data_IF_319828263159
#
_entry.id   IF_319828263159
#
_cell.length_a   1.000
_cell.length_b   1.000
_cell.length_c   1.000
_cell.angle_alpha   90.00
_cell.angle_beta   90.00
_cell.angle_gamma   90.00
#
_symmetry.space_group_name_H-M   'P 1'
#
loop_
_entity.id
_entity.type
_entity.pdbx_description
1 polymer ?
#
# COMPACT_ATOMS: atom_id res chain seq x y z
N UNK A 1 -5.41 24.32 -6.19
CA UNK A 1 -5.89 23.15 -5.58
C UNK A 1 -6.20 21.81 -7.11
N UNK A 2 -5.32 20.74 -6.80
CA UNK A 2 -5.62 19.57 -7.95
C UNK A 2 -6.40 18.70 -7.47
N UNK A 3 -7.39 18.21 -8.00
CA UNK A 3 -8.38 17.21 -8.03
C UNK A 3 -7.91 15.90 -9.10
N UNK A 4 -7.29 15.13 -8.66
CA UNK A 4 -7.38 14.16 -9.98
C UNK A 4 -6.77 12.62 -9.43
N UNK A 5 -6.92 11.80 -10.19
CA UNK A 5 -6.72 10.56 -9.52
C UNK A 5 -5.56 10.07 -9.76
N UNK A 6 -4.73 8.55 -9.36
CA UNK A 6 -3.42 8.39 -9.52
C UNK A 6 -3.62 7.89 -11.24
N UNK A 7 -1.91 8.28 -11.61
CA UNK A 7 -1.60 7.91 -13.09
C UNK A 7 -1.95 9.18 -13.91
N UNK A 8 -2.47 10.45 -13.16
CA UNK A 8 -3.02 11.71 -13.94
C UNK A 8 -2.14 12.32 -14.60
N UNK A 9 -0.89 12.13 -14.24
CA UNK A 9 0.55 13.02 -14.06
C UNK A 9 0.58 14.17 -12.86
N UNK A 10 0.13 14.03 -12.00
CA UNK A 10 0.15 14.65 -11.24
C UNK A 10 1.63 15.33 -10.33
N UNK A 11 2.90 14.68 -9.90
CA UNK A 11 3.59 14.56 -9.96
C UNK A 11 4.40 15.43 -10.92
N UNK A 12 4.45 15.39 -12.00
CA UNK A 12 4.82 16.34 -13.13
C UNK A 12 4.40 17.88 -13.38
N UNK A 13 3.23 17.81 -13.11
CA UNK A 13 2.35 19.19 -12.79
C UNK A 13 2.74 19.62 -11.87
N UNK A 14 2.91 19.36 -10.55
CA UNK A 14 3.65 20.34 -9.60
C UNK A 14 5.22 20.42 -9.33
N UNK A 15 5.84 19.20 -10.23
CA UNK A 15 7.58 18.42 -9.62
C UNK A 15 8.15 19.93 -10.78
N UNK A 16 7.64 19.54 -12.19
CA UNK A 16 8.34 20.40 -13.10
C UNK A 16 8.04 22.04 -13.01
N UNK A 17 7.33 22.40 -12.87
CA UNK A 17 6.71 23.79 -12.28
C UNK A 17 8.28 24.39 -11.29
N UNK A 18 7.99 23.72 -9.93
CA UNK A 18 8.70 23.43 -8.80
C UNK A 18 10.41 23.37 -9.06
N UNK A 19 10.64 22.86 -10.17
CA UNK A 19 11.87 22.35 -10.48
C UNK A 19 12.29 23.89 -11.01
N UNK A 20 11.74 24.26 -11.87
CA UNK A 20 11.88 25.30 -13.14
C UNK A 20 11.89 26.87 -12.03
N UNK A 21 11.36 27.29 -11.29
CA UNK A 21 11.39 28.43 -10.18
C UNK A 21 12.89 28.32 -9.23
N UNK A 22 13.14 26.99 -8.93
CA UNK A 22 13.96 26.74 -8.18
C UNK A 22 15.37 26.87 -8.86
N UNK A 23 15.61 26.82 -9.93
CA UNK A 23 16.41 26.67 -11.17
C UNK A 23 16.60 28.69 -11.45
N UNK A 24 15.44 28.97 -11.73
CA UNK A 24 15.26 30.24 -12.09
C UNK A 24 15.84 31.06 -10.67
N UNK A 25 15.71 30.92 -9.79
CA UNK A 25 16.36 31.72 -8.54
C UNK A 25 17.73 31.57 -8.35
N UNK A 26 18.25 30.56 -8.43
CA UNK A 26 19.77 30.22 -8.89
C UNK A 26 20.42 30.67 -7.38
N UNK A 27 19.43 30.02 -6.56
CA UNK A 27 20.18 30.02 -5.08
C UNK A 27 20.97 28.74 -4.18
N UNK A 28 22.36 28.88 -4.21
CA UNK A 28 22.73 27.30 -3.54
C UNK A 28 21.45 26.82 -2.37
N UNK A 29 21.90 25.56 -2.62
CA UNK A 29 20.96 24.76 -1.35
C UNK A 29 21.92 24.85 -0.08
N UNK A 30 20.88 25.18 1.20
CA UNK A 30 21.71 25.02 2.35
C UNK A 30 21.19 24.00 3.24
N UNK A 31 22.59 24.22 4.40
CA UNK A 31 22.39 22.78 5.18
C UNK A 31 20.94 22.86 6.08
N UNK A 32 20.18 22.09 6.27
CA UNK A 32 18.96 21.34 6.33
C UNK A 32 17.83 22.65 6.69
N UNK A 33 18.07 23.31 5.11
CA UNK A 33 17.56 24.26 5.04
C UNK A 33 16.55 23.96 3.78
N UNK A 34 15.49 23.19 3.26
CA UNK A 34 15.18 23.06 1.98
C UNK A 34 14.33 24.48 1.91
N UNK A 35 14.27 24.23 0.37
CA UNK A 35 13.35 25.44 0.15
C UNK A 35 11.84 25.03 -0.14
N UNK A 36 12.00 23.88 -0.70
CA UNK A 36 10.91 23.02 -0.74
C UNK A 36 10.03 21.96 -0.13
N UNK A 37 8.94 21.69 -0.23
CA UNK A 37 8.68 20.53 0.87
C UNK A 37 7.52 20.11 0.11
N UNK A 38 7.74 18.59 -0.22
CA UNK A 38 6.60 17.67 -0.29
C UNK A 38 6.36 16.63 0.31
N UNK A 39 5.04 16.98 0.93
CA UNK A 39 4.14 15.71 1.82
C UNK A 39 3.36 14.95 1.56
N UNK A 40 4.03 13.49 1.34
CA UNK A 40 3.61 12.34 1.12
C UNK A 40 2.86 11.20 2.33
N UNK A 41 1.47 10.49 1.94
CA UNK A 41 0.95 9.82 3.04
C UNK A 41 2.31 8.39 3.08
N UNK A 42 2.72 8.07 2.65
CA UNK A 42 2.92 6.67 2.49
C UNK A 42 4.82 6.39 2.01
N UNK A 43 5.77 5.89 2.33
CA UNK A 43 7.32 6.06 2.36
C UNK A 43 7.23 5.45 1.15
N UNK A 44 6.75 4.42 0.35
CA UNK A 44 6.49 4.35 -1.26
C UNK A 44 6.24 5.09 -2.65
N UNK A 45 5.31 6.49 -1.86
CA UNK A 45 4.59 7.65 -2.75
C UNK A 45 5.83 8.38 -2.57
N UNK A 46 6.34 8.53 -1.28
CA UNK A 46 7.59 9.79 -0.79
C UNK A 46 8.52 8.77 -1.87
N UNK A 47 8.96 7.89 -1.85
CA UNK A 47 10.72 7.31 -2.82
C UNK A 47 9.85 7.47 -4.18
N UNK A 48 8.79 7.50 -4.44
CA UNK A 48 8.10 7.38 -6.30
C UNK A 48 9.06 9.04 -6.87
N UNK A 49 7.61 9.60 -6.00
CA UNK A 49 7.99 11.56 -6.05
C UNK A 49 9.36 11.74 -6.37
N UNK A 50 10.14 11.30 -4.87
CA UNK A 50 11.92 11.66 -5.40
C UNK A 50 12.59 11.41 -6.37
N UNK A 51 12.30 9.53 -7.13
CA UNK A 51 12.66 9.53 -7.92
C UNK A 51 11.92 9.88 -9.54
N UNK A 52 10.97 10.51 -9.36
CA UNK A 52 10.29 11.49 -10.27
C UNK A 52 11.04 12.82 -10.78
N UNK A 53 11.57 13.40 -9.76
CA UNK A 53 11.93 14.66 -10.02
C UNK A 53 13.40 14.61 -9.48
N UNK A 54 14.00 13.28 -9.31
CA UNK A 54 15.41 13.17 -9.79
C UNK A 54 15.68 12.73 -11.13
N UNK A 55 14.59 12.27 -11.79
CA UNK A 55 14.57 12.54 -13.54
C UNK A 55 14.54 13.80 -14.64
N UNK A 56 13.35 14.58 -13.61
CA UNK A 56 13.30 15.87 -14.17
C UNK A 56 14.20 16.80 -13.47
N UNK A 57 15.01 16.88 -13.08
CA UNK A 57 16.22 17.36 -12.33
C UNK A 57 17.55 16.99 -12.97
N UNK A 58 17.68 16.39 -13.75
CA UNK A 58 19.08 15.30 -14.70
C UNK A 58 19.74 16.20 -14.55
N UNK A 59 19.31 17.84 -15.62
CA UNK A 59 20.32 18.46 -16.10
C UNK A 59 20.34 19.95 -15.34
N UNK A 60 19.66 19.59 -14.13
CA UNK A 60 20.10 20.65 -12.88
C UNK A 60 21.15 20.53 -12.11
N UNK A 61 21.39 21.87 -11.21
CA UNK A 61 22.46 21.56 -10.11
C UNK A 61 21.24 21.52 -8.70
N UNK A 62 20.02 21.35 -9.54
CA UNK A 62 19.46 21.35 -7.71
C UNK A 62 19.03 19.94 -7.58
N UNK A 63 19.28 19.95 -6.15
CA UNK A 63 19.15 18.73 -5.31
C UNK A 63 17.95 18.48 -4.17
N UNK A 64 17.69 16.68 -4.79
CA UNK A 64 16.24 16.41 -4.17
C UNK A 64 16.73 15.49 -3.10
N UNK A 65 15.63 14.97 -1.54
CA UNK A 65 15.98 14.34 -0.72
C UNK A 65 15.03 13.88 -0.33
N UNK A 66 14.56 12.48 -0.03
CA UNK A 66 13.51 11.76 0.55
C UNK A 66 13.79 11.49 2.32
N UNK A 67 12.73 11.33 3.05
CA UNK A 67 12.71 11.24 4.37
C UNK A 67 11.49 10.51 5.01
N UNK A 68 11.77 9.55 5.66
CA UNK A 68 10.57 8.29 5.94
C UNK A 68 10.93 7.40 7.09
N UNK A 69 9.71 7.05 7.91
CA UNK A 69 10.43 6.28 8.83
C UNK A 69 10.52 4.80 8.39
N UNK A 70 10.97 4.09 9.70
CA UNK A 70 11.38 2.40 9.58
C UNK A 70 12.56 1.96 8.92
N UNK A 71 13.57 3.15 8.57
CA UNK A 71 15.33 2.91 8.10
C UNK A 71 15.70 4.30 8.91
N UNK A 72 16.84 3.54 9.28
CA UNK A 72 17.83 4.34 10.14
C UNK A 72 17.96 5.51 9.59
N UNK A 73 17.80 6.77 10.53
CA UNK A 73 17.53 8.57 9.98
C UNK A 73 19.22 8.58 9.60
N UNK A 74 20.53 8.61 10.00
CA UNK A 74 21.73 8.64 10.17
C UNK A 74 22.23 9.46 8.50
N UNK A 75 21.56 8.08 7.23
CA UNK A 75 21.88 8.78 6.10
C UNK A 75 21.21 9.49 5.44
N UNK A 76 20.18 10.26 6.09
CA UNK A 76 18.67 10.86 5.81
C UNK A 76 19.71 12.24 6.19
N UNK A 77 20.00 12.41 8.02
CA UNK A 77 20.60 13.58 8.03
C UNK A 77 21.77 14.03 7.47
N UNK A 78 22.30 13.01 7.10
CA UNK A 78 23.81 13.27 6.18
C UNK A 78 23.18 13.99 4.78
N UNK A 79 22.80 13.76 4.20
CA UNK A 79 22.04 14.12 3.41
C UNK A 79 21.21 15.94 3.27
N UNK A 80 20.78 16.02 4.78
CA UNK A 80 19.77 17.14 5.22
C UNK A 80 21.13 18.09 5.40
N UNK A 81 22.10 17.97 6.10
CA UNK A 81 23.54 18.11 6.04
C UNK A 81 24.37 18.89 4.89
N UNK A 82 23.86 18.31 4.18
CA UNK A 82 24.93 18.64 2.87
C UNK A 82 24.04 19.96 1.72
N UNK A 83 22.57 19.96 2.40
CA UNK A 83 22.33 20.97 1.57
C UNK A 83 21.00 20.47 0.61
N UNK A 84 19.73 20.60 0.59
CA UNK A 84 18.59 20.52 -0.85
C UNK A 84 17.92 21.30 -1.17
N UNK A 85 17.42 21.20 -1.95
CA UNK A 85 16.40 22.52 -2.67
C UNK A 85 15.23 21.85 -2.40
N UNK A 86 14.77 21.12 -2.52
CA UNK A 86 13.47 19.86 -2.57
C UNK A 86 13.58 18.30 -1.46
N UNK A 87 12.63 18.84 -0.80
CA UNK A 87 12.38 17.64 0.47
C UNK A 87 11.31 17.19 0.33
N UNK A 88 11.47 15.92 0.26
CA UNK A 88 10.03 14.90 -0.13
C UNK A 88 10.01 14.13 1.63
N UNK A 89 8.47 14.16 1.91
CA UNK A 89 9.23 13.49 3.64
C UNK A 89 7.40 13.05 3.70
N UNK A 90 7.48 11.47 4.54
CA UNK A 90 6.29 10.96 5.35
C UNK A 90 6.27 12.32 6.94
N UNK A 91 4.88 12.82 6.82
CA UNK A 91 4.81 13.77 8.26
C UNK A 91 5.48 13.42 9.20
N UNK A 92 5.59 11.74 9.90
CA UNK A 92 6.57 11.17 10.98
C UNK A 92 7.30 11.35 11.11
N UNK A 93 8.43 10.67 10.51
CA UNK A 93 9.77 11.10 9.90
C UNK A 93 10.02 12.63 9.88
N UNK A 94 9.67 13.85 9.29
CA UNK A 94 9.85 15.07 9.34
C UNK A 94 9.84 15.62 10.53
N UNK A 95 8.87 15.66 11.12
CA UNK A 95 8.72 16.27 12.75
C UNK A 95 9.85 15.75 13.70
N UNK A 96 9.50 14.34 13.68
CA UNK A 96 10.90 13.79 13.66
C UNK A 96 12.73 14.25 14.07
N UNK A 97 12.67 14.32 12.91
CA UNK A 97 13.97 15.13 12.36
C UNK A 97 14.24 16.56 12.80
N UNK A 98 12.75 17.36 12.51
CA UNK A 98 13.10 18.48 12.96
C UNK A 98 13.03 18.78 14.69
N UNK A 99 12.20 18.08 15.34
CA UNK A 99 12.46 18.18 16.93
C UNK A 99 13.79 17.98 17.36
N UNK A 100 14.26 17.37 16.33
CA UNK A 100 15.77 16.79 16.75
C UNK A 100 16.85 17.77 16.40
N UNK A 101 16.12 19.36 15.33
CA UNK A 101 17.00 19.81 14.90
C UNK A 101 17.95 19.68 13.51
N UNK A 102 17.41 18.53 13.18
CA UNK A 102 17.92 18.34 11.59
C UNK A 102 17.81 18.56 10.18
N UNK A 103 16.29 19.13 10.66
CA UNK A 103 16.07 20.23 9.53
C UNK A 103 14.90 21.07 9.71
N UNK A 104 15.38 22.52 9.13
CA UNK A 104 14.55 23.62 9.46
C UNK A 104 13.98 24.31 8.47
N UNK A 105 12.24 24.38 8.49
CA UNK A 105 11.51 24.44 8.04
C UNK A 105 11.58 26.16 7.41
N UNK A 106 11.86 26.97 8.60
CA UNK A 106 11.88 28.91 7.91
C UNK A 106 12.41 28.71 6.33
N UNK A 107 12.84 28.05 5.18
CA UNK A 107 12.99 28.43 4.42
C UNK A 107 12.09 27.75 3.24
N UNK A 108 10.74 27.23 3.62
CA UNK A 108 10.45 26.61 2.60
C UNK A 108 9.26 27.63 2.23
N UNK A 109 9.46 27.86 0.75
CA UNK A 109 9.19 29.00 -0.30
C UNK A 109 7.74 28.21 -0.84
N UNK A 110 7.53 27.21 -0.83
CA UNK A 110 6.98 26.60 -1.97
C UNK A 110 6.64 24.86 -0.90
N UNK A 111 5.13 24.97 -0.60
CA UNK A 111 4.52 22.88 -0.07
C UNK A 111 3.81 22.46 -0.80
N UNK A 112 3.88 21.64 -0.82
CA UNK A 112 2.76 20.47 -1.61
C UNK A 112 2.18 19.42 -0.68
N UNK A 113 1.28 19.48 -0.66
CA UNK A 113 0.55 18.20 0.06
C UNK A 113 -0.03 17.33 -1.15
N UNK A 114 0.18 15.85 -1.26
CA UNK A 114 -0.11 15.05 -2.14
C UNK A 114 -0.88 13.69 -1.29
N UNK A 115 -1.78 13.24 -2.18
CA UNK A 115 -2.43 12.39 -1.38
C UNK A 115 -3.03 12.93 -0.07
N UNK A 116 -3.95 14.27 -0.43
CA UNK A 116 -4.29 15.05 0.96
C UNK A 116 -5.50 14.33 1.51
N UNK A 117 -6.46 12.97 1.05
CA UNK A 117 -7.10 12.49 1.24
C UNK A 117 -6.85 11.71 1.98
N UNK A 118 -5.49 10.85 1.31
CA UNK A 118 -4.85 9.66 2.39
C UNK A 118 -4.01 10.08 3.53
N UNK A 119 -3.70 11.64 3.59
CA UNK A 119 -2.82 12.14 4.78
C UNK A 119 -3.81 12.08 5.85
N UNK A 120 -5.23 12.37 5.36
CA UNK A 120 -6.43 12.20 6.64
C UNK A 120 -6.60 10.76 7.02
N UNK A 121 -6.97 9.92 6.10
CA UNK A 121 -7.75 9.08 6.21
C UNK A 121 -6.48 8.39 7.21
N UNK A 122 -5.12 8.38 6.71
CA UNK A 122 -4.10 7.42 7.70
C UNK A 122 -3.72 8.40 9.22
N UNK A 123 -4.71 9.71 9.57
CA UNK A 123 -4.55 10.35 10.68
C UNK A 123 -3.46 11.74 10.66
N UNK A 124 -2.35 11.80 9.73
CA UNK A 124 -1.79 12.82 9.75
C UNK A 124 -1.69 14.04 9.89
N UNK A 125 -3.55 14.58 9.74
CA UNK A 125 -4.34 15.45 9.84
C UNK A 125 -3.35 16.31 10.75
N UNK A 126 -3.32 16.08 11.61
CA UNK A 126 -2.05 16.72 13.30
C UNK A 126 -0.78 17.12 13.08
N UNK A 127 -0.47 16.35 12.58
CA UNK A 127 1.33 16.18 11.94
C UNK A 127 1.24 16.96 10.81
N UNK A 128 0.54 17.27 9.86
CA UNK A 128 0.67 18.06 8.61
C UNK A 128 0.28 19.55 9.17
N UNK A 129 -0.03 19.71 10.13
CA UNK A 129 -0.96 20.90 10.85
C UNK A 129 0.61 21.49 11.68
N UNK A 130 0.81 20.73 12.22
CA UNK A 130 2.44 21.19 12.85
C UNK A 130 3.27 21.39 12.05
N UNK A 131 4.04 20.85 11.13
CA UNK A 131 4.78 20.96 10.20
C UNK A 131 4.20 22.54 9.11
N UNK A 132 2.98 22.95 8.68
CA UNK A 132 2.26 23.45 8.32
C UNK A 132 2.59 25.30 8.98
N UNK A 133 2.79 24.83 10.33
CA UNK A 133 2.57 25.90 11.57
C UNK A 133 4.72 26.63 11.28
N UNK A 134 5.63 25.12 11.17
CA UNK A 134 6.83 25.56 10.95
C UNK A 134 7.28 25.99 10.02
N UNK A 135 6.35 26.34 9.00
CA UNK A 135 6.98 26.65 7.42
C UNK A 135 5.95 28.84 7.16
N UNK A 136 6.90 29.09 6.41
CA UNK A 136 6.46 30.44 6.26
C UNK A 136 4.87 31.10 5.87
N UNK A 137 4.33 31.63 6.13
CA UNK A 137 2.99 32.61 5.64
C UNK A 137 3.31 32.88 4.29
N UNK A 138 4.32 33.53 3.88
CA UNK A 138 4.33 33.90 2.52
C UNK A 138 4.53 32.65 1.64
N UNK A 139 5.00 31.66 1.89
CA UNK A 139 4.85 30.40 1.05
C UNK A 139 3.69 29.97 0.18
N UNK A 140 4.33 29.67 -1.57
CA UNK A 140 2.91 28.92 -2.13
C UNK A 140 2.58 27.64 -1.40
N UNK A 141 1.21 27.50 -1.35
CA UNK A 141 0.73 25.96 -0.83
C UNK A 141 -0.12 25.40 -2.05
N UNK A 142 0.66 24.17 -2.18
CA UNK A 142 -0.53 23.11 -3.21
C UNK A 142 -1.52 21.86 -3.27
N UNK A 143 -1.98 21.90 -3.09
CA UNK A 143 -2.67 20.88 -2.30
C UNK A 143 -3.39 19.40 -3.72
N UNK A 144 -2.52 18.57 -3.86
CA UNK A 144 -3.49 17.03 -4.51
C UNK A 144 -4.28 16.18 -3.85
N UNK A 145 -5.55 15.95 -4.30
CA UNK A 145 -6.31 14.92 -3.77
C UNK A 145 -7.21 13.92 -4.99
N UNK A 146 -7.37 13.00 -4.82
CA UNK A 146 -8.18 12.07 -5.88
C UNK A 146 -9.65 12.41 -5.55
N UNK A 147 -10.12 12.67 -4.07
CA UNK A 147 -11.06 12.79 -3.45
C UNK A 147 -11.32 14.18 -2.95
N UNK A 148 -12.41 14.82 -2.74
CA UNK A 148 -12.81 16.22 -2.10
C UNK A 148 -13.67 15.70 -0.93
N UNK A 149 -13.84 15.13 0.14
CA UNK A 149 -14.03 14.53 1.15
C UNK A 149 -14.35 15.85 2.14
N UNK A 150 -15.49 16.26 3.18
CA UNK A 150 -15.29 17.12 3.83
C UNK A 150 -14.43 17.62 4.75
N UNK A 151 -13.19 16.92 5.14
CA UNK A 151 -12.26 16.76 5.95
C UNK A 151 -11.32 17.32 4.97
N UNK A 152 -11.08 16.64 3.38
CA UNK A 152 -9.96 17.49 2.86
C UNK A 152 -10.42 19.21 2.57
N UNK A 153 -12.04 19.05 2.20
CA UNK A 153 -12.28 20.44 1.93
C UNK A 153 -11.92 21.48 3.13
N UNK A 154 -11.67 21.10 4.50
CA UNK A 154 -11.84 21.65 5.44
C UNK A 154 -9.97 22.10 5.99
N UNK A 155 -9.15 20.66 5.81
CA UNK A 155 -7.51 20.81 5.28
C UNK A 155 -7.50 21.86 4.59
N UNK A 156 -8.18 21.75 3.39
CA UNK A 156 -7.44 22.67 2.27
C UNK A 156 -7.54 24.16 2.44
N UNK A 157 -9.11 24.29 3.16
CA UNK A 157 -9.29 26.40 3.51
C UNK A 157 -8.34 26.62 4.37
N UNK A 158 -7.63 25.69 5.81
CA UNK A 158 -6.63 25.84 6.56
C UNK A 158 -4.96 26.08 6.40
N UNK A 159 -4.69 25.71 4.75
CA UNK A 159 -4.20 25.61 4.41
C UNK A 159 -3.69 26.53 3.33
N UNK A 160 -4.87 26.52 2.02
CA UNK A 160 -4.11 27.03 1.19
C UNK A 160 -5.08 28.45 1.28
N UNK A 161 -4.36 29.53 0.33
CA UNK A 161 -4.71 31.19 0.64
C UNK A 161 -5.39 31.03 -1.22
N UNK A 162 -6.50 31.87 -1.47
CA UNK A 162 -7.39 31.96 -2.44
C UNK A 162 -6.99 30.83 -3.50
N UNK A 163 -7.35 29.31 -3.67
CA UNK A 163 -6.50 28.44 -4.18
C UNK A 163 -7.69 28.38 -5.64
N UNK A 164 -7.00 28.58 -6.28
CA UNK A 164 -7.51 28.00 -7.99
C UNK A 164 -7.82 26.02 -8.11
N UNK A 165 -8.62 25.86 -7.63
CA UNK A 165 -9.11 24.62 -8.36
C UNK A 165 -9.27 24.24 -9.77
N UNK A 166 -8.34 23.49 -10.26
CA UNK A 166 -8.84 22.39 -11.32
C UNK A 166 -8.66 21.10 -10.85
N UNK A 167 -10.07 20.63 -11.47
CA UNK A 167 -10.78 18.86 -11.56
C UNK A 167 -10.64 18.56 -12.89
N UNK A 168 -9.66 17.63 -12.66
CA UNK A 168 -9.50 16.83 -13.95
C UNK A 168 -10.00 15.41 -13.67
N UNK A 169 -10.63 15.10 -12.85
CA UNK A 169 -11.11 13.95 -12.13
C UNK A 169 -12.44 13.33 -13.50
N UNK A 170 -12.12 12.19 -14.25
CA UNK A 170 -13.13 11.60 -15.04
C UNK A 170 -14.75 12.27 -14.68
N UNK A 171 -15.36 12.48 -15.61
CA UNK A 171 -16.46 12.91 -15.37
C UNK A 171 -17.48 11.45 -15.46
N UNK A 172 -17.20 10.28 -15.52
CA UNK A 172 -17.14 8.85 -15.26
C UNK A 172 -16.78 8.36 -14.22
N UNK A 173 -16.86 7.80 -12.98
CA UNK A 173 -16.53 6.85 -12.17
C UNK A 173 -15.49 5.87 -13.13
N UNK A 174 -13.88 5.79 -12.84
CA UNK A 174 -13.42 4.80 -13.24
C UNK A 174 -13.68 3.14 -12.92
N UNK A 175 -14.84 3.39 -12.34
CA UNK A 175 -15.21 1.86 -11.74
C UNK A 175 -16.21 1.13 -12.72
N UNK A 176 -16.15 2.12 -13.97
CA UNK A 176 -17.33 2.11 -15.43
C UNK A 176 -16.39 1.05 -16.41
N UNK A 177 -15.21 1.42 -16.79
CA UNK A 177 -14.33 0.88 -17.19
C UNK A 177 -13.38 -0.69 -16.34
N UNK A 178 -14.26 -1.27 -14.99
CA UNK A 178 -13.34 -2.41 -14.63
C UNK A 178 -14.32 -3.29 -14.56
N UNK A 179 -14.38 -4.57 -15.50
CA UNK A 179 -14.98 -5.55 -15.32
C UNK A 179 -15.00 -6.13 -13.69
N UNK A 180 -16.38 -6.04 -13.31
CA UNK A 180 -16.41 -6.04 -11.87
C UNK A 180 -17.61 -7.37 -11.62
N UNK A 181 -16.75 -8.52 -10.93
CA UNK A 181 -17.76 -10.14 -10.51
C UNK A 181 -17.52 -9.92 -9.18
N UNK A 182 -18.66 -10.68 -8.60
CA UNK A 182 -18.91 -11.27 -7.08
C UNK A 182 -19.28 -12.63 -7.13
N UNK A 183 -18.15 -13.02 -6.42
CA UNK A 183 -18.08 -14.83 -5.99
C UNK A 183 -18.29 -15.06 -5.21
N UNK A 184 -19.67 -15.27 -4.78
CA UNK A 184 -20.57 -16.19 -3.17
C UNK A 184 -19.33 -17.59 -3.19
N UNK A 185 -18.51 -17.23 -1.60
CA UNK A 185 -17.94 -18.35 -1.49
C UNK A 185 -18.09 -18.53 -0.20
N UNK A 186 -17.69 -19.28 0.91
CA UNK A 186 -17.47 -19.55 2.34
C UNK A 186 -16.55 -19.71 2.46
N UNK A 187 -16.06 -19.19 3.64
CA UNK A 187 -14.42 -18.48 4.17
C UNK A 187 -13.90 -19.29 4.01
N UNK A 188 -13.93 -20.86 3.60
CA UNK A 188 -12.95 -21.85 4.29
C UNK A 188 -12.25 -22.01 3.15
N UNK A 189 -13.38 -21.80 1.82
CA UNK A 189 -13.37 -22.24 0.54
C UNK A 189 -12.44 -20.78 -0.45
N UNK A 190 -12.65 -19.71 0.44
CA UNK A 190 -11.69 -18.99 -0.64
C UNK A 190 -10.24 -19.24 -1.07
N UNK A 191 -9.28 -20.25 -0.60
CA UNK A 191 -8.52 -20.27 -0.82
C UNK A 191 -8.20 -20.48 -2.15
N UNK A 192 -9.04 -21.93 -2.31
CA UNK A 192 -8.64 -22.73 -3.33
C UNK A 192 -9.60 -22.07 -4.49
N UNK A 193 -11.25 -21.32 -4.92
CA UNK A 193 -11.26 -20.67 -5.01
C UNK A 193 -10.49 -19.54 -6.17
N UNK A 194 -9.29 -19.00 -5.05
CA UNK A 194 -8.59 -17.97 -5.70
C UNK A 194 -7.18 -18.90 -6.27
N UNK A 195 -6.77 -19.80 -5.97
CA UNK A 195 -5.79 -20.37 -6.49
C UNK A 195 -6.47 -21.38 -8.06
N UNK A 196 -8.02 -21.19 -8.32
CA UNK A 196 -8.83 -21.67 -9.34
C UNK A 196 -8.82 -20.27 -10.55
N UNK A 197 -9.23 -19.26 -9.82
CA UNK A 197 -9.31 -17.64 -10.45
C UNK A 197 -7.84 -17.61 -10.85
N UNK A 198 -6.87 -17.28 -10.37
CA UNK A 198 -5.33 -17.14 -10.63
C UNK A 198 -4.78 -18.37 -11.86
N UNK A 199 -5.53 -19.05 -12.66
CA UNK A 199 -5.14 -19.86 -13.60
C UNK A 199 -5.72 -19.40 -14.65
N UNK A 200 -6.36 -18.48 -14.51
CA UNK A 200 -7.33 -17.52 -15.66
C UNK A 200 -6.38 -16.99 -17.09
N UNK A 201 -5.88 -17.69 -18.43
CA UNK A 201 -4.97 -17.17 -19.45
C UNK A 201 -4.71 -15.63 -19.78
N UNK A 202 -5.78 -14.88 -19.46
CA UNK A 202 -6.52 -13.44 -19.68
C UNK A 202 -5.55 -12.50 -18.59
N UNK A 203 -5.30 -13.40 -16.57
CA UNK A 203 -4.04 -12.95 -16.01
C UNK A 203 -3.21 -12.43 -15.98
N UNK A 204 -2.45 -11.64 -16.06
CA UNK A 204 -1.05 -11.56 -16.07
C UNK A 204 -0.20 -11.12 -14.71
N UNK A 205 -0.46 -10.01 -14.19
CA UNK A 205 -0.54 -10.16 -12.48
C UNK A 205 -1.72 -9.29 -11.93
N UNK A 206 -1.92 -9.75 -10.56
CA UNK A 206 -2.95 -9.65 -9.28
C UNK A 206 -2.52 -9.00 -8.27
N UNK A 207 -3.29 -8.18 -7.69
CA UNK A 207 -3.37 -7.70 -6.88
C UNK A 207 -4.50 -8.20 -5.59
N UNK A 208 -3.96 -9.15 -4.43
CA UNK A 208 -4.98 -9.80 -3.84
C UNK A 208 -4.88 -8.86 -2.57
N UNK A 209 -6.08 -9.08 -2.58
CA UNK A 209 -6.90 -7.84 -0.73
C UNK A 209 -6.92 -8.46 0.29
N UNK A 210 -6.49 -8.73 1.31
CA UNK A 210 -6.82 -8.57 2.44
C UNK A 210 -7.19 -7.46 3.15
N UNK A 211 -8.01 -7.76 4.19
CA UNK A 211 -8.21 -7.03 5.36
C UNK A 211 -7.22 -6.79 6.88
N UNK A 212 -6.44 -8.14 6.81
CA UNK A 212 -5.31 -8.38 7.58
C UNK A 212 -3.81 -8.88 7.26
N UNK A 213 -2.17 -8.21 8.06
CA UNK A 213 -1.72 -8.48 8.06
C UNK A 213 -1.10 -10.08 7.82
N UNK A 214 -1.69 -10.92 8.90
CA UNK A 214 -2.05 -12.14 9.07
C UNK A 214 -2.69 -12.39 7.83
N UNK A 215 -3.47 -12.58 7.09
CA UNK A 215 -4.40 -12.81 6.73
C UNK A 215 -3.71 -12.65 4.97
N UNK A 216 -2.52 -11.60 4.55
CA UNK A 216 -2.00 -11.60 3.38
C UNK A 216 -0.53 -12.59 3.71
N UNK A 217 0.16 -12.98 4.92
CA UNK A 217 0.99 -13.56 4.89
C UNK A 217 0.48 -14.96 4.62
N UNK A 218 -0.28 -15.54 5.42
CA UNK A 218 -1.41 -17.10 5.34
C UNK A 218 -1.59 -16.90 3.54
N UNK A 219 -2.28 -16.17 2.96
CA UNK A 219 -2.56 -16.39 1.48
C UNK A 219 -1.13 -16.50 0.76
N UNK A 220 -0.53 -15.70 0.78
CA UNK A 220 0.77 -15.49 -0.04
C UNK A 220 1.07 -17.29 0.43
N UNK A 221 1.42 -17.80 1.42
CA UNK A 221 2.15 -18.56 1.76
C UNK A 221 1.47 -19.81 1.00
N UNK A 222 0.44 -20.02 1.40
CA UNK A 222 -0.90 -21.02 0.30
C UNK A 222 -0.19 -20.83 -1.03
N UNK A 223 -0.17 -19.70 -1.88
CA UNK A 223 -0.47 -19.52 -3.17
C UNK A 223 0.69 -20.03 -3.56
N UNK A 224 2.05 -19.75 -2.60
CA UNK A 224 3.68 -20.09 -3.18
C UNK A 224 3.44 -21.78 -2.97
N UNK A 225 2.84 -22.44 -1.62
CA UNK A 225 2.30 -23.78 -1.63
C UNK A 225 1.98 -24.67 -2.15
N UNK A 226 0.76 -23.82 -3.42
CA UNK A 226 0.66 -24.46 -5.17
C UNK A 226 1.03 -23.99 -5.97
N UNK A 227 2.61 -23.73 -6.01
CA UNK A 227 3.00 -22.87 -7.20
C UNK A 227 3.23 -21.67 -7.85
N UNK A 228 1.94 -20.95 -6.98
CA UNK A 228 1.61 -19.67 -7.54
C UNK A 228 3.13 -18.38 -7.06
N UNK A 229 3.58 -17.78 -8.04
CA UNK A 229 4.66 -17.06 -7.54
C UNK A 229 3.89 -15.84 -6.68
N UNK A 230 4.29 -15.64 -5.49
CA UNK A 230 3.31 -14.53 -4.34
C UNK A 230 3.88 -14.01 -3.42
N UNK A 231 4.23 -13.00 -3.13
CA UNK A 231 4.72 -12.09 -2.50
C UNK A 231 3.90 -11.17 -1.38
N UNK A 232 3.65 -10.82 0.02
CA UNK A 232 3.28 -10.48 0.74
C UNK A 232 3.95 -9.02 1.08
N UNK A 233 2.45 -7.89 0.93
CA UNK A 233 3.24 -6.61 1.27
C UNK A 233 1.71 -5.92 2.57
N UNK A 234 2.52 -5.45 3.63
CA UNK A 234 1.87 -4.65 4.90
C UNK A 234 2.60 -4.08 5.82
N UNK A 235 1.88 -3.39 7.09
CA UNK A 235 2.84 -2.93 7.76
C UNK A 235 4.10 -3.45 8.33
N UNK A 236 3.72 -4.56 9.12
CA UNK A 236 4.51 -5.30 9.35
C UNK A 236 5.75 -6.05 9.00
N UNK A 237 5.48 -5.80 7.67
CA UNK A 237 6.79 -6.21 6.47
C UNK A 237 8.10 -5.18 6.76
N UNK A 238 9.47 -5.63 6.94
CA UNK A 238 10.63 -4.40 6.84
C UNK A 238 10.29 -3.27 5.50
N UNK A 239 10.99 -2.12 5.52
CA UNK A 239 11.39 -1.29 4.27
C UNK A 239 11.30 -2.43 3.09
N UNK A 240 12.78 -2.53 3.18
CA UNK A 240 13.81 -3.73 2.35
C UNK A 240 13.00 -4.55 2.00
N UNK A 241 12.34 -5.61 2.56
CA UNK A 241 11.76 -6.76 2.08
C UNK A 241 10.18 -5.98 1.67
N UNK A 242 9.68 -5.06 2.01
CA UNK A 242 8.66 -4.01 0.89
C UNK A 242 8.70 -3.86 -0.30
N UNK A 243 10.15 -3.08 -0.47
CA UNK A 243 10.58 -2.69 -1.76
C UNK A 243 11.52 -3.97 -2.76
N UNK A 244 11.53 -4.80 -1.93
CA UNK A 244 12.31 -5.89 -2.66
C UNK A 244 10.57 -6.67 -3.39
N UNK A 245 9.80 -7.04 -2.30
CA UNK A 245 8.08 -7.26 -3.50
C UNK A 245 7.93 -6.47 -4.12
N UNK A 246 7.59 -5.40 -4.02
CA UNK A 246 7.33 -3.93 -5.01
C UNK A 246 8.50 -4.34 -6.47
N UNK A 247 9.72 -4.48 -6.19
CA UNK A 247 10.42 -4.46 -7.59
C UNK A 247 10.76 -5.93 -8.46
N UNK A 248 10.13 -7.45 -7.46
CA UNK A 248 10.07 -8.55 -8.16
C UNK A 248 9.07 -8.47 -8.50
N UNK A 249 7.83 -7.76 -7.96
CA UNK A 249 6.34 -7.42 -8.73
C UNK A 249 6.50 -6.42 -10.22
N UNK A 250 7.53 -5.41 -9.87
CA UNK A 250 7.53 -4.92 -11.18
C UNK A 250 7.95 -5.33 -12.20
N UNK A 251 9.35 -6.47 -12.12
CA UNK A 251 9.89 -6.95 -12.56
C UNK A 251 9.54 -8.00 -13.60
N UNK A 252 8.05 -8.56 -12.73
CA UNK A 252 7.22 -9.67 -13.22
C UNK A 252 8.08 -11.00 -12.27
N UNK A 253 8.67 -10.95 -11.97
CA UNK A 253 9.85 -12.60 -11.29
C UNK A 253 8.15 -13.28 -9.89
N UNK A 254 7.66 -12.06 -9.59
CA UNK A 254 6.40 -12.30 -8.83
C UNK A 254 5.02 -11.77 -9.83
N UNK A 255 4.20 -12.51 -9.81
CA UNK A 255 3.12 -11.82 -10.15
C UNK A 255 1.88 -11.93 -9.86
N UNK A 256 1.48 -12.64 -8.20
CA UNK A 256 0.51 -12.09 -7.60
C UNK A 256 1.16 -11.41 -6.04
N UNK A 257 0.57 -10.08 -5.99
CA UNK A 257 1.28 -9.67 -4.62
C UNK A 257 -0.08 -9.57 -3.80
N UNK A 258 -0.30 -9.98 -2.52
CA UNK A 258 -1.09 -10.11 -1.61
C UNK A 258 -1.04 -8.82 -0.59
N UNK A 259 -1.69 -8.15 -0.49
CA UNK A 259 -1.51 -7.10 -0.02
C UNK A 259 -2.86 -6.30 1.09
N UNK A 260 -2.61 -5.47 2.16
CA UNK A 260 -3.71 -5.15 2.94
C UNK A 260 -3.43 -3.32 2.68
N UNK A 261 -4.90 -2.80 2.55
CA UNK A 261 -4.75 -1.23 2.24
C UNK A 261 -3.86 -0.54 2.49
N UNK A 262 -3.67 -0.27 3.69
CA UNK A 262 -2.26 0.48 3.96
C UNK A 262 -1.44 0.23 3.14
N UNK A 263 -0.59 -1.23 2.84
CA UNK A 263 0.32 -1.02 2.12
C UNK A 263 0.12 -1.38 0.66
N UNK A 264 -1.24 -1.13 0.15
CA UNK A 264 -0.93 -0.85 -1.47
C UNK A 264 -1.27 0.48 -1.77
N UNK A 265 -1.74 1.40 -0.80
CA UNK A 265 -1.96 2.65 -1.01
C UNK A 265 -0.59 3.32 -1.31
N UNK A 266 -0.91 4.12 -2.23
CA UNK A 266 0.31 4.91 -2.99
C UNK A 266 0.92 4.44 -3.63
N UNK A 267 0.82 2.60 -4.09
CA UNK A 267 1.72 2.39 -4.64
C UNK A 267 0.92 2.46 -6.25
N UNK A 268 2.35 3.22 -7.01
CA UNK A 268 2.11 3.16 -8.30
C UNK A 268 2.29 1.73 -8.95
N UNK A 269 1.85 1.21 -9.24
CA UNK A 269 1.97 0.03 -10.05
C UNK A 269 1.00 0.00 -11.68
N UNK A 270 1.68 -0.43 -12.69
CA UNK A 270 1.13 -0.38 -14.18
C UNK A 270 1.01 -1.56 -14.58
N UNK A 271 0.02 -2.32 -15.74
CA UNK A 271 0.40 -3.23 -15.95
C UNK A 271 -0.27 -4.37 -14.86
N UNK A 272 -0.93 -3.89 -13.82
CA UNK A 272 -2.13 -5.02 -12.91
C UNK A 272 -3.40 -5.19 -13.70
N UNK A 273 -3.27 -6.33 -14.46
CA UNK A 273 -4.36 -6.86 -15.08
C UNK A 273 -5.97 -7.30 -14.40
N UNK A 274 -5.87 -8.22 -13.01
CA UNK A 274 -6.66 -8.43 -11.61
C UNK A 274 -6.60 -7.92 -10.51
N UNK A 275 -7.66 -7.63 -10.12
CA UNK A 275 -7.76 -6.80 -8.92
C UNK A 275 -8.65 -7.95 -8.34
N UNK A 276 -7.94 -8.82 -7.11
CA UNK A 276 -8.98 -9.87 -5.89
C UNK A 276 -9.07 -9.31 -5.00
N UNK A 277 -10.79 -9.21 -4.30
CA UNK A 277 -10.69 -9.02 -3.16
C UNK A 277 -10.70 -9.96 -2.96
N UNK A 278 -9.97 -10.49 -1.34
CA UNK A 278 -10.29 -11.92 -0.90
C UNK A 278 -10.70 -11.97 0.32
N UNK A 279 -10.91 -10.49 0.68
CA UNK A 279 -12.03 -9.93 1.87
C UNK A 279 -12.29 -8.53 1.29
N UNK A 280 -13.70 -8.59 1.40
CA UNK A 280 -14.19 -6.97 1.59
C UNK A 280 -13.65 -6.35 2.00
N UNK A 281 -13.40 -4.83 1.64
CA UNK A 281 -13.09 -3.69 2.97
C UNK A 281 -14.05 -3.42 3.98
N UNK A 282 -13.88 -2.78 4.87
CA UNK A 282 -14.93 -2.16 5.85
C UNK A 282 -15.30 -0.96 5.57
N UNK A 283 -14.52 -0.05 4.82
CA UNK A 283 -15.11 0.99 4.36
C UNK A 283 -15.50 0.78 2.47
N UNK A 284 -16.25 1.44 2.20
CA UNK A 284 -16.81 1.42 0.96
C UNK A 284 -15.70 1.38 -0.15
N UNK A 285 -15.27 3.13 0.15
CA UNK A 285 -14.52 4.04 -0.37
C UNK A 285 -13.33 3.12 -0.50
N UNK A 286 -12.80 2.29 0.51
CA UNK A 286 -11.21 1.51 -0.02
C UNK A 286 -11.86 0.41 -0.98
N UNK A 287 -13.11 0.13 -1.14
CA UNK A 287 -13.24 -1.04 -2.45
C UNK A 287 -12.55 0.02 -3.54
N UNK A 288 -12.82 0.84 -3.92
CA UNK A 288 -12.62 1.88 -5.19
C UNK A 288 -11.21 2.48 -5.57
N UNK A 289 -10.71 2.28 -4.48
CA UNK A 289 -9.16 2.99 -4.39
C UNK A 289 -8.41 1.52 -4.53
N UNK A 290 -9.18 -0.02 -4.03
CA UNK A 290 -8.55 -1.48 -4.47
C UNK A 290 -8.60 -1.28 -6.08
N UNK A 291 -9.91 -1.70 -6.63
CA UNK A 291 -9.86 -1.88 -8.44
C UNK A 291 -9.47 -0.97 -9.03
N UNK A 292 -9.11 0.54 -8.34
CA UNK A 292 -8.11 1.28 -9.65
C UNK A 292 -6.99 0.98 -9.23
N UNK A 293 -6.75 -0.10 -8.52
CA UNK A 293 -4.89 -0.80 -9.20
C UNK A 293 -4.74 -1.49 -10.88
N UNK A 294 -6.38 -1.99 -11.21
CA UNK A 294 -6.33 -1.54 -12.31
C UNK A 294 -7.37 -0.79 -13.49
N UNK A 295 -7.07 -1.15 -14.61
CA UNK A 295 -7.63 -0.42 -15.85
C UNK A 295 -7.01 1.38 -15.71
N UNK A 296 -5.84 0.91 -15.72
CA UNK A 296 -4.93 2.22 -16.11
C UNK A 296 -4.58 2.27 -17.33
N UNK A 297 -4.71 4.05 -17.32
CA UNK A 297 -3.83 4.17 -18.80
C UNK A 297 -4.16 3.75 -20.08
N UNK A 298 -5.78 3.79 -20.03
CA UNK A 298 -6.77 3.42 -21.16
C UNK A 298 -6.95 1.81 -20.97
N UNK A 299 -6.34 1.29 -20.43
CA UNK A 299 -6.35 -0.27 -20.33
C UNK A 299 -7.69 -0.63 -19.42
N UNK A 300 -8.34 -2.03 -20.19
CA UNK A 300 -9.18 -2.79 -19.62
C UNK A 300 -8.78 -3.79 -18.24
N UNK A 301 -9.97 -3.63 -17.30
CA UNK A 301 -9.48 -4.60 -16.02
C UNK A 301 -10.16 -5.03 -15.54
N UNK A 302 -10.13 -6.19 -14.39
CA UNK A 302 -11.17 -7.17 -13.93
C UNK A 302 -10.59 -6.63 -12.24
N UNK A 303 -11.62 -6.80 -11.90
CA UNK A 303 -11.93 -7.24 -10.61
C UNK A 303 -12.84 -8.44 -9.83
N UNK A 304 -12.50 -9.13 -9.15
CA UNK A 304 -13.19 -10.03 -8.55
C UNK A 304 -13.44 -9.79 -7.07
N UNK A 305 -14.49 -10.39 -6.14
CA UNK A 305 -14.39 -10.16 -5.40
C UNK A 305 -14.80 -11.40 -4.75
N UNK A 306 -14.58 -12.15 -3.23
CA UNK A 306 -14.60 -13.21 -2.61
C UNK A 306 -15.51 -12.66 -1.47
N UNK A 307 -16.95 -13.18 -1.68
CA UNK A 307 -17.89 -12.78 -0.81
C UNK A 307 -18.45 -14.00 0.44
N UNK A 308 -17.97 -13.62 1.12
CA UNK A 308 -18.55 -14.31 2.79
C UNK A 308 -19.79 -13.89 2.56
N UNK A 309 -21.06 -15.20 3.64
CA UNK A 309 -22.34 -14.83 3.69
C UNK A 309 -22.31 -13.63 4.82
N UNK A 310 -21.25 -13.43 5.36
CA UNK A 310 -21.62 -12.43 6.40
C UNK A 310 -20.88 -11.30 6.12
N UNK A 311 -20.31 -10.85 4.68
CA UNK A 311 -19.96 -9.95 4.20
C UNK A 311 -20.71 -9.31 3.11
N UNK A 312 -22.26 -9.82 2.87
CA UNK A 312 -23.47 -9.43 2.14
C UNK A 312 -23.70 -7.98 2.36
N UNK A 313 -23.66 -7.42 3.81
CA UNK A 313 -24.10 -5.69 4.37
C UNK A 313 -22.61 -5.17 3.41
N UNK A 314 -21.52 -5.55 3.37
CA UNK A 314 -20.64 -4.71 2.72
C UNK A 314 -20.78 -4.42 1.36
N UNK A 315 -21.38 -5.59 0.94
CA UNK A 315 -21.04 -5.75 -0.36
C UNK A 315 -22.43 -4.87 -1.11
N UNK A 316 -23.75 -4.61 -0.37
CA UNK A 316 -24.68 -4.38 -0.80
C UNK A 316 -24.18 -2.33 -0.33
N UNK A 317 -23.50 -2.25 0.65
CA UNK A 317 -22.73 -0.90 0.75
C UNK A 317 -21.65 0.02 -0.41
N UNK A 318 -21.37 -1.41 -0.62
CA UNK A 318 -20.17 -0.73 -2.16
C UNK A 318 -21.12 -0.33 -3.52
N UNK A 319 -21.63 -1.68 -3.59
CA UNK A 319 -23.02 -1.17 -4.79
C UNK A 319 -23.93 0.07 -4.70
N UNK A 320 -24.14 0.35 -3.32
CA UNK A 320 -24.71 1.72 -3.15
C UNK A 320 -23.91 2.48 -3.51
N UNK A 321 -22.65 2.81 -2.66
CA UNK A 321 -21.40 3.78 -2.92
C UNK A 321 -21.37 4.03 -4.63
N UNK A 322 -20.68 2.68 -5.47
CA UNK A 322 -20.39 2.78 -6.85
C UNK A 322 -21.47 2.74 -7.67
N UNK A 323 -23.00 3.00 -7.14
CA UNK A 323 -24.12 2.69 -8.10
C UNK A 323 -24.53 2.32 -9.35
N UNK A 324 -23.64 0.45 -8.96
CA UNK A 324 -23.45 -0.30 -9.81
C UNK A 324 -24.21 -1.09 -8.68
N UNK A 325 -24.73 -2.42 -9.32
CA UNK A 325 -24.77 -3.45 -8.82
C UNK A 325 -23.60 -4.49 -9.64
N UNK A 326 -22.74 -5.12 -8.68
CA UNK A 326 -22.09 -5.94 -9.37
C UNK A 326 -22.06 -7.67 -10.12
N UNK A 327 -21.91 -7.85 -11.01
CA UNK A 327 -22.40 -8.70 -11.49
C UNK A 327 -22.01 -10.71 -10.72
N UNK A 328 -22.79 -11.49 -10.14
CA UNK A 328 -22.45 -12.49 -9.93
C UNK A 328 -21.16 -13.02 -11.15
N UNK A 329 -20.81 -14.01 -10.53
CA UNK A 329 -19.57 -15.17 -11.72
C UNK A 329 -19.84 -16.38 -10.86
N UNK A 330 -20.06 -17.19 -11.26
CA UNK A 330 -20.75 -18.55 -11.07
C UNK A 330 -18.70 -19.64 -11.16
N UNK A 331 -18.24 -19.88 -10.27
CA UNK A 331 -17.26 -20.31 -10.81
C UNK A 331 -17.47 -22.61 -10.64
N UNK A 332 -16.28 -23.20 -11.75
CA UNK A 332 -16.95 -24.70 -11.60
C UNK A 332 -16.64 -24.87 -9.79
N UNK A 333 -16.31 -24.39 -8.88
CA UNK A 333 -16.40 -24.69 -7.50
C UNK A 333 -17.75 -24.19 -6.98
N UNK A 334 -18.05 -23.14 -7.59
CA UNK A 334 -19.65 -22.37 -6.67
C UNK A 334 -20.80 -23.59 -6.97
N UNK A 335 -20.68 -23.91 -8.33
CA UNK A 335 -21.70 -25.17 -8.87
C UNK A 335 -21.79 -25.98 -7.83
N UNK A 336 -20.92 -26.47 -6.78
CA UNK A 336 -20.70 -27.99 -5.81
C UNK A 336 -22.31 -27.83 -4.88
N UNK A 337 -23.14 -28.66 -5.32
CA UNK A 337 -24.15 -28.90 -4.92
C UNK A 337 -24.53 -28.05 -2.97
N UNK A 338 -25.39 -28.16 -2.26
CA UNK A 338 -25.19 -28.00 -0.75
C UNK A 338 -25.19 -29.12 -0.16
N UNK A 339 -25.30 -30.38 -1.31
CA UNK A 339 -25.25 -31.72 -0.16
C UNK A 339 -24.30 -32.29 -0.71
N UNK A 340 -23.11 -31.99 -1.93
CA UNK A 340 -21.99 -31.91 -2.11
C UNK A 340 -20.96 -31.81 -0.85
N UNK A 341 -21.27 -30.63 -0.12
CA UNK A 341 -20.59 -29.74 0.95
C UNK A 341 -20.75 -30.58 2.14
N UNK A 342 -22.01 -30.84 2.53
CA UNK A 342 -22.29 -32.12 3.62
C UNK A 342 -21.69 -33.67 3.46
N UNK A 343 -21.35 -33.64 2.80
CA UNK A 343 -20.72 -35.38 2.85
C UNK A 343 -19.14 -35.03 2.96
N UNK A 344 -18.25 -33.94 2.56
CA UNK A 344 -17.20 -33.41 2.72
C UNK A 344 -17.16 -33.10 4.06
N UNK A 345 -17.69 -32.31 4.81
CA UNK A 345 -17.94 -32.31 6.33
C UNK A 345 -18.45 -33.68 7.52
N UNK A 346 -18.38 -34.67 6.80
CA UNK A 346 -19.14 -36.34 7.50
C UNK A 346 -17.87 -36.80 7.30
N UNK A 347 -16.92 -36.63 6.58
CA UNK A 347 -15.77 -37.69 6.77
C UNK A 347 -14.68 -37.39 7.57
N UNK A 348 -14.65 -38.04 8.62
CA UNK A 348 -13.56 -38.35 9.50
C UNK A 348 -12.20 -38.06 9.04
N UNK A 349 -11.34 -37.30 9.67
CA UNK A 349 -9.54 -37.72 9.35
C UNK A 349 -9.15 -38.93 9.45
N UNK A 350 -9.05 -39.64 8.27
CA UNK A 350 -8.49 -40.85 8.47
C UNK A 350 -7.16 -40.87 9.68
N UNK A 351 -7.77 -41.57 10.63
CA UNK A 351 -6.19 -42.32 11.18
C UNK A 351 -5.13 -42.59 10.54
N UNK A 352 -3.95 -42.13 10.11
CA UNK A 352 -2.43 -42.98 10.09
C UNK A 352 -2.32 -43.76 11.09
N UNK A 353 -2.54 -44.83 11.34
CA UNK A 353 -2.27 -45.48 12.44
C UNK A 353 -0.70 -46.21 11.88
N UNK A 354 0.24 -45.64 13.17
CA UNK A 354 1.57 -45.91 13.00
C UNK A 354 1.03 -47.11 13.27
N UNK A 355 2.08 -48.45 12.14
CA UNK A 355 2.23 -49.84 12.40
C UNK A 355 4.23 -49.35 13.13
N UNK A 356 4.06 -49.52 14.20
CA UNK A 356 5.06 -50.21 14.64
C UNK A 356 5.68 -51.66 14.66
N UNK A 357 6.25 -52.09 14.56
CA UNK A 357 6.87 -53.69 14.54
C UNK A 357 7.34 -53.74 15.16
N UNK A 358 6.67 -54.92 16.45
CA UNK A 358 7.37 -55.44 17.33
C UNK A 358 8.94 -56.11 16.87
N UNK A 359 9.95 -55.65 17.84
CA UNK A 359 11.53 -56.94 17.70
C UNK A 359 12.11 -56.63 19.45
N UNK A 360 11.43 -57.60 19.80
CA UNK A 360 11.90 -58.38 21.35
C UNK A 360 13.74 -57.91 21.53
N UNK A 361 13.82 -58.41 22.75
CA UNK A 361 14.65 -58.69 24.02
C UNK A 361 15.56 -57.74 24.79
N UNK A 362 15.62 -58.08 25.91
CA UNK A 362 16.35 -58.49 26.72
C UNK A 362 17.53 -57.88 27.52
N UNK A 363 17.70 -57.47 28.68
CA UNK A 363 18.64 -57.56 29.50
C UNK A 363 19.28 -56.57 30.13
N UNK A 364 18.42 -55.94 31.42
CA UNK A 364 19.44 -56.52 32.40
C UNK A 364 20.50 -55.05 32.99
N UNK A 365 20.58 -54.41 34.15
CA UNK A 365 20.85 -54.51 35.30
C UNK A 365 21.61 -52.69 35.26
N UNK A 366 21.28 -52.42 36.46
CA UNK A 366 22.24 -52.10 37.90
C UNK A 366 22.67 -50.69 37.70
N UNK A 367 22.65 -49.67 38.69
CA UNK A 367 23.91 -48.73 39.07
C UNK A 367 23.56 -47.25 39.25
N UNK A 368 22.72 -47.09 40.47
CA UNK A 368 23.24 -46.53 41.67
C UNK A 368 24.29 -45.54 41.74
N UNK A 369 24.08 -44.34 42.21
CA UNK A 369 24.28 -43.63 42.84
C UNK A 369 25.03 -42.10 43.15
N UNK A 370 24.88 -41.09 43.33
CA UNK A 370 25.76 -40.05 44.55
C UNK A 370 26.51 -39.25 43.70
N UNK A 371 26.16 -37.60 43.70
CA UNK A 371 25.79 -36.60 44.77
C UNK A 371 26.90 -35.86 44.41
N UNK A 372 26.61 -34.58 44.62
CA UNK A 372 27.26 -33.35 45.16
C UNK A 372 28.39 -32.69 44.33
N UNK A 373 27.90 -31.35 44.26
CA UNK A 373 28.92 -30.18 44.60
C UNK A 373 29.76 -29.10 44.21
N UNK A 374 29.53 -28.17 44.19
CA UNK A 374 30.14 -27.06 44.60
C UNK A 374 31.21 -25.98 43.20
N UNK A 375 30.36 -25.10 43.11
CA UNK A 375 31.37 -23.80 43.02
C UNK A 375 32.23 -23.68 42.51
N UNK A 376 32.06 -22.46 41.77
CA UNK A 376 33.19 -21.14 41.97
C UNK A 376 34.26 -20.89 41.25
N UNK A 377 34.13 -20.61 40.02
CA UNK A 377 35.00 -18.97 40.23
C UNK A 377 34.17 -18.35 38.82
#
# INVERSE_FOLDING_TARGET
>A
MGVAQTGTGKTAAFGLPLLQRLDQANEPARPRRPKSLILAPTRELALQIHTELEKFAKNTPLRSSVIFGGVGQNPQVRQLQRGVDVLVATPGRLLDLADQGHVDLSMISVLVLDEADRLLDMGFIRDVRRIVEQTPKSRQSLLFSATMSKGVSQLARNILRDPIRVDVSPKQPTVKKIDQRVIMVETPDKPEVLQTLLHDEALSRAIVFTRTKHGANKVAKKLCAAGISADAIHGNKSQSARQRALADFKKGRTWVLVATDIAARGLDIEGVSHVINFELPHEPESYVHRIGRTGRAGASGVAWSLVDPSEVSRLRAIEKLIHLRITPFDTALTKLNPEDQRERKTQPAANQTDTRRDGGSSRKRRGRRRRKQRQAA
#
